data_IF_636811325432
#
_entry.id   IF_636811325432
#
_cell.length_a   1.000
_cell.length_b   1.000
_cell.length_c   1.000
_cell.angle_alpha   90.00
_cell.angle_beta   90.00
_cell.angle_gamma   90.00
#
_symmetry.space_group_name_H-M   'P 1'
#
loop_
_entity.id
_entity.type
_entity.pdbx_description
1 polymer ?
#
# COMPACT_ATOMS: atom_id res chain seq x y z
N UNK A 1 -22.75 39.98 -47.44
CA UNK A 1 -24.41 39.88 -47.07
C UNK A 1 -25.16 40.50 -47.45
N UNK A 2 -26.12 40.07 -48.12
CA UNK A 2 -27.25 41.12 -48.19
C UNK A 2 -28.46 41.08 -47.14
N UNK A 3 -28.78 42.36 -47.07
CA UNK A 3 -29.62 43.22 -46.08
C UNK A 3 -30.91 42.25 -46.12
N UNK A 4 -31.62 41.92 -44.34
CA UNK A 4 -32.66 40.57 -44.23
C UNK A 4 -32.30 39.11 -45.13
N UNK A 5 -30.96 39.06 -45.54
CA UNK A 5 -30.74 36.94 -45.58
C UNK A 5 -30.38 36.33 -45.03
N UNK A 6 -30.71 35.70 -44.22
CA UNK A 6 -30.02 34.37 -42.91
C UNK A 6 -29.08 33.72 -43.97
N UNK A 7 -28.52 33.31 -43.18
CA UNK A 7 -27.32 32.10 -44.15
C UNK A 7 -26.59 31.28 -42.71
N UNK A 8 -27.44 30.27 -42.74
CA UNK A 8 -26.98 29.03 -41.92
C UNK A 8 -26.02 28.08 -42.50
N UNK A 9 -25.10 27.98 -41.95
CA UNK A 9 -24.07 27.13 -41.93
C UNK A 9 -23.99 25.64 -40.94
N UNK A 10 -24.83 24.17 -41.45
CA UNK A 10 -24.44 23.20 -40.62
C UNK A 10 -22.75 22.18 -40.33
N UNK A 11 -22.77 22.31 -39.24
CA UNK A 11 -21.11 21.31 -39.60
C UNK A 11 -21.34 20.49 -38.10
N UNK A 12 -20.88 19.25 -38.48
CA UNK A 12 -20.92 18.13 -37.69
C UNK A 12 -19.60 18.10 -37.03
N UNK A 13 -19.80 17.50 -35.62
CA UNK A 13 -19.20 17.62 -34.47
C UNK A 13 -19.09 15.83 -34.02
N UNK A 14 -17.64 15.55 -33.63
CA UNK A 14 -17.76 14.34 -33.09
C UNK A 14 -16.91 14.13 -31.85
N UNK A 15 -17.60 13.93 -30.77
CA UNK A 15 -17.22 13.96 -29.47
C UNK A 15 -16.34 12.37 -29.54
N UNK A 16 -15.17 11.66 -29.14
CA UNK A 16 -14.18 10.55 -29.16
C UNK A 16 -14.94 9.71 -27.91
N UNK A 17 -15.25 8.75 -27.78
CA UNK A 17 -15.79 7.54 -26.70
C UNK A 17 -14.65 7.87 -25.30
N UNK A 18 -13.26 8.37 -25.68
CA UNK A 18 -12.19 7.97 -25.30
C UNK A 18 -11.91 9.23 -23.73
N UNK A 19 -12.82 9.95 -23.88
CA UNK A 19 -12.98 11.50 -22.73
C UNK A 19 -13.30 11.08 -21.59
N UNK A 20 -12.25 11.60 -20.86
CA UNK A 20 -12.22 11.14 -19.32
C UNK A 20 -13.42 12.35 -18.80
N UNK A 21 -13.52 13.29 -19.20
CA UNK A 21 -14.64 14.21 -18.23
C UNK A 21 -16.15 14.13 -19.44
N UNK A 22 -17.06 13.29 -18.68
CA UNK A 22 -18.24 13.24 -19.50
C UNK A 22 -18.99 14.31 -18.46
N UNK A 23 -18.80 14.68 -17.73
CA UNK A 23 -20.53 15.39 -16.95
C UNK A 23 -20.07 17.02 -17.12
N UNK A 24 -18.99 17.92 -17.36
CA UNK A 24 -18.74 19.22 -18.00
C UNK A 24 -19.34 19.41 -19.45
N UNK A 25 -20.19 20.66 -19.32
CA UNK A 25 -20.42 20.63 -20.71
C UNK A 25 -19.71 21.13 -21.66
N UNK A 26 -19.81 20.39 -22.70
CA UNK A 26 -18.78 21.13 -24.14
C UNK A 26 -19.21 22.62 -24.37
N UNK A 27 -18.50 23.85 -24.52
CA UNK A 27 -18.33 24.84 -24.60
C UNK A 27 -18.26 24.92 -26.02
N UNK A 28 -19.78 25.18 -27.04
CA UNK A 28 -19.23 25.59 -28.52
C UNK A 28 -19.25 27.36 -28.46
N UNK A 29 -17.69 28.29 -29.00
CA UNK A 29 -17.91 29.26 -29.08
C UNK A 29 -18.17 29.65 -30.90
N UNK A 30 -18.85 30.69 -31.44
CA UNK A 30 -18.56 31.19 -32.52
C UNK A 30 -18.16 32.73 -32.75
N UNK A 31 -17.21 32.99 -33.38
CA UNK A 31 -16.76 34.27 -33.12
C UNK A 31 -16.90 34.70 -34.82
N UNK A 32 -17.28 35.68 -35.04
CA UNK A 32 -17.23 36.58 -36.65
C UNK A 32 -16.83 37.62 -36.67
N UNK A 33 -16.39 38.19 -37.60
CA UNK A 33 -15.39 39.77 -37.90
C UNK A 33 -15.39 39.61 -39.24
N UNK A 34 -15.73 40.95 -39.64
CA UNK A 34 -15.38 41.66 -40.82
C UNK A 34 -13.89 41.72 -41.33
N UNK A 35 -13.92 41.05 -42.56
CA UNK A 35 -12.48 41.43 -43.31
C UNK A 35 -12.90 42.31 -44.17
N UNK A 36 -12.00 43.51 -43.88
CA UNK A 36 -11.85 44.81 -45.15
C UNK A 36 -11.43 44.19 -46.48
N UNK A 37 -12.61 45.07 -47.12
CA UNK A 37 -11.96 44.69 -48.83
C UNK A 37 -11.34 45.97 -49.36
N UNK A 38 -9.96 45.83 -49.67
CA UNK A 38 -9.63 46.95 -50.43
C UNK A 38 -10.33 47.15 -51.94
N UNK A 39 -11.51 48.35 -51.92
CA UNK A 39 -11.99 48.77 -52.61
C UNK A 39 -11.03 49.74 -53.54
N UNK A 40 -11.20 49.65 -55.30
CA UNK A 40 -10.60 50.92 -55.61
C UNK A 40 -11.53 52.27 -55.80
N UNK A 41 -10.91 52.75 -56.01
CA UNK A 41 -11.85 54.60 -55.93
C UNK A 41 -12.65 55.07 -54.39
N UNK A 42 -12.93 55.97 -54.68
CA UNK A 42 -13.84 57.07 -53.71
C UNK A 42 -15.18 55.96 -53.02
N UNK A 43 -15.30 55.04 -52.59
CA UNK A 43 -16.05 54.10 -52.45
C UNK A 43 -15.95 54.32 -50.75
N UNK A 44 -16.54 54.08 -49.77
CA UNK A 44 -16.08 53.76 -48.11
C UNK A 44 -17.01 52.85 -47.85
N UNK A 45 -15.62 52.06 -46.98
CA UNK A 45 -15.72 50.77 -46.53
C UNK A 45 -17.04 50.55 -45.87
N UNK A 46 -18.06 49.34 -45.32
CA UNK A 46 -18.65 48.63 -44.29
C UNK A 46 -18.02 48.50 -43.12
N UNK A 47 -18.83 49.18 -42.18
CA UNK A 47 -17.95 48.91 -40.64
C UNK A 47 -19.21 47.84 -39.83
N UNK A 48 -18.68 47.05 -39.16
CA UNK A 48 -19.47 46.12 -38.44
C UNK A 48 -19.73 46.92 -37.25
N UNK A 49 -20.84 46.70 -36.64
CA UNK A 49 -21.17 47.21 -35.19
C UNK A 49 -20.69 47.02 -34.07
N UNK A 50 -20.14 47.61 -33.49
CA UNK A 50 -19.35 47.32 -31.94
C UNK A 50 -20.45 47.26 -30.88
N UNK A 51 -21.46 47.50 -30.93
CA UNK A 51 -22.23 47.74 -29.66
C UNK A 51 -23.25 46.21 -29.88
N UNK A 52 -22.61 45.58 -30.82
CA UNK A 52 -23.23 44.24 -30.61
C UNK A 52 -21.92 43.05 -30.49
N UNK A 53 -22.38 42.51 -29.72
CA UNK A 53 -21.63 41.02 -29.18
C UNK A 53 -21.48 40.30 -30.46
N UNK A 54 -20.00 40.08 -30.83
CA UNK A 54 -19.28 39.41 -31.92
C UNK A 54 -18.91 38.11 -31.57
N UNK A 55 -19.20 37.61 -30.48
CA UNK A 55 -18.89 35.94 -29.99
C UNK A 55 -20.59 35.28 -29.53
N UNK A 56 -21.03 34.48 -29.74
CA UNK A 56 -21.87 33.47 -29.14
C UNK A 56 -21.07 32.37 -28.90
N UNK A 57 -22.08 31.92 -27.14
CA UNK A 57 -21.32 30.86 -26.83
C UNK A 57 -22.97 29.68 -26.60
N UNK A 58 -23.00 28.58 -26.84
CA UNK A 58 -23.47 27.28 -26.39
C UNK A 58 -22.75 26.29 -25.79
N UNK A 59 -23.94 25.73 -25.05
CA UNK A 59 -23.17 24.67 -24.24
C UNK A 59 -23.72 23.53 -24.76
N UNK A 60 -23.26 22.21 -24.94
CA UNK A 60 -23.61 20.58 -25.54
C UNK A 60 -23.15 19.92 -24.15
N UNK A 61 -24.60 19.48 -23.60
CA UNK A 61 -25.02 18.71 -22.17
C UNK A 61 -24.35 17.57 -22.87
N UNK A 62 -23.49 16.33 -22.84
CA UNK A 62 -23.26 15.23 -22.89
C UNK A 62 -24.79 13.97 -22.03
N UNK A 63 -25.62 13.42 -22.65
CA UNK A 63 -26.77 12.80 -22.25
C UNK A 63 -26.42 11.81 -21.21
N UNK A 64 -26.68 11.87 -20.02
CA UNK A 64 -26.40 11.19 -18.98
C UNK A 64 -27.56 10.02 -18.41
N UNK A 65 -27.63 9.30 -17.80
CA UNK A 65 -28.55 8.26 -17.45
C UNK A 65 -28.51 8.86 -15.74
N UNK A 66 -29.06 9.90 -15.31
CA UNK A 66 -29.31 10.34 -14.33
C UNK A 66 -30.97 11.11 -14.09
N UNK A 67 -31.59 10.35 -14.58
CA UNK A 67 -33.02 10.76 -14.52
C UNK A 67 -33.22 12.34 -15.32
N UNK A 68 -34.58 12.74 -14.98
CA UNK A 68 -35.22 13.65 -16.15
C UNK A 68 -34.38 15.21 -15.59
N UNK A 69 -33.61 15.63 -14.26
CA UNK A 69 -33.40 16.51 -14.01
C UNK A 69 -31.63 16.53 -14.35
N UNK A 70 -31.06 15.92 -15.05
CA UNK A 70 -29.90 14.95 -15.38
C UNK A 70 -28.48 15.44 -14.16
N UNK A 71 -28.92 15.45 -13.12
CA UNK A 71 -28.19 15.34 -11.85
C UNK A 71 -27.55 14.45 -11.35
N UNK A 72 -27.01 13.26 -11.79
CA UNK A 72 -26.23 12.28 -11.02
C UNK A 72 -26.05 12.69 -9.65
N UNK A 73 -27.14 11.63 -8.40
CA UNK A 73 -26.67 11.55 -7.14
C UNK A 73 -26.28 10.27 -7.11
N UNK A 74 -24.86 9.82 -6.54
CA UNK A 74 -24.43 8.23 -6.37
C UNK A 74 -24.81 8.22 -4.95
N UNK A 75 -24.86 6.50 -4.33
CA UNK A 75 -24.71 6.62 -2.96
C UNK A 75 -23.83 5.86 -2.85
N UNK A 76 -22.24 5.71 -2.98
CA UNK A 76 -21.52 4.88 -2.74
C UNK A 76 -20.91 4.60 -1.37
N UNK A 77 -20.58 3.02 -0.99
CA UNK A 77 -20.11 2.52 -0.03
C UNK A 77 -19.35 1.85 -0.37
N UNK A 78 -17.87 1.48 0.79
CA UNK A 78 -17.26 0.60 0.61
C UNK A 78 -16.62 -0.31 1.98
N UNK A 79 -16.48 -1.00 1.96
CA UNK A 79 -15.93 -2.07 3.18
C UNK A 79 -14.87 -2.88 2.50
N UNK A 80 -13.56 -3.43 3.58
CA UNK A 80 -12.45 -3.44 3.05
C UNK A 80 -12.36 -4.36 4.54
N UNK A 81 -11.49 -5.92 4.28
CA UNK A 81 -11.86 -6.75 4.73
C UNK A 81 -10.26 -7.36 4.36
N UNK A 82 -9.52 -7.71 5.51
CA UNK A 82 -7.84 -8.40 5.50
C UNK A 82 -8.23 -10.09 5.58
N UNK A 83 -7.21 -10.38 4.29
CA UNK A 83 -7.27 -12.16 4.06
C UNK A 83 -6.66 -12.25 5.45
N UNK A 84 -5.66 -11.42 6.44
CA UNK A 84 -4.74 -12.32 7.37
C UNK A 84 -5.90 -11.88 8.30
N UNK A 85 -5.80 -12.14 9.65
CA UNK A 85 -6.36 -11.47 10.90
C UNK A 85 -4.95 -10.95 11.44
N UNK A 86 -3.38 -11.68 11.01
CA UNK A 86 -2.58 -10.90 11.62
C UNK A 86 -1.46 -10.67 10.93
N UNK A 87 -0.49 -9.95 11.06
CA UNK A 87 1.00 -9.69 9.79
C UNK A 87 1.80 -9.90 10.43
N UNK A 88 2.43 -11.31 10.51
CA UNK A 88 3.26 -11.88 11.10
C UNK A 88 5.09 -11.43 10.68
N UNK A 89 5.63 -10.92 11.30
CA UNK A 89 7.00 -10.46 10.86
C UNK A 89 7.96 -11.77 10.52
N UNK A 90 8.69 -11.30 9.36
CA UNK A 90 9.76 -11.97 9.21
C UNK A 90 9.96 -13.56 8.32
N UNK A 91 8.68 -13.64 7.75
CA UNK A 91 7.80 -14.48 7.15
C UNK A 91 8.34 -14.51 5.82
N UNK A 92 8.13 -15.75 4.77
CA UNK A 92 9.13 -16.01 3.58
C UNK A 92 7.87 -14.69 2.85
N UNK A 93 6.28 -14.51 3.52
CA UNK A 93 5.97 -14.25 2.27
C UNK A 93 5.25 -13.25 3.16
N UNK A 94 5.87 -11.79 3.19
CA UNK A 94 5.60 -10.29 3.83
C UNK A 94 4.69 -9.54 2.50
N UNK A 95 3.39 -10.69 2.14
CA UNK A 95 2.36 -10.16 1.59
C UNK A 95 1.10 -9.99 2.35
N UNK A 96 0.53 -8.93 2.23
CA UNK A 96 -1.11 -8.73 2.88
C UNK A 96 -2.22 -7.83 1.93
N UNK A 97 -2.70 -9.05 1.84
CA UNK A 97 -3.92 -8.69 0.91
C UNK A 97 -4.92 -7.86 1.47
N UNK A 98 -5.58 -6.94 1.43
CA UNK A 98 -7.12 -6.62 1.64
C UNK A 98 -8.12 -7.11 0.87
N UNK A 99 -9.02 -7.60 0.96
CA UNK A 99 -10.23 -7.51 -0.28
C UNK A 99 -11.06 -6.15 0.18
N UNK A 100 -11.36 -5.31 -0.92
CA UNK A 100 -12.30 -4.47 -1.19
C UNK A 100 -13.67 -4.44 -1.67
N UNK A 101 -14.85 -4.05 -1.35
CA UNK A 101 -15.12 -4.12 -2.06
C UNK A 101 -16.07 -2.50 -2.05
N UNK A 102 -16.20 -2.04 -3.72
CA UNK A 102 -17.28 -0.62 -3.37
C UNK A 102 -18.46 -0.68 -4.21
N UNK A 103 -19.65 -0.49 -3.75
CA UNK A 103 -21.10 -0.26 -4.27
C UNK A 103 -21.43 0.81 -4.29
N UNK A 104 -22.30 0.75 -5.23
CA UNK A 104 -22.66 1.66 -5.59
C UNK A 104 -24.51 1.94 -5.56
N UNK A 105 -25.26 2.13 -4.73
CA UNK A 105 -26.31 1.85 -4.35
C UNK A 105 -27.37 3.28 -4.80
N UNK A 106 -27.07 4.21 -5.52
CA UNK A 106 -27.41 5.48 -6.13
C UNK A 106 -27.07 5.50 -7.71
N UNK A 107 -27.49 6.71 -8.21
CA UNK A 107 -27.38 6.65 -9.45
C UNK A 107 -25.85 7.16 -10.34
N UNK A 108 -25.67 7.00 -11.56
CA UNK A 108 -24.38 6.97 -12.29
C UNK A 108 -23.31 7.77 -11.05
N UNK A 109 -22.20 6.92 -10.91
CA UNK A 109 -20.91 7.64 -10.30
C UNK A 109 -19.85 8.33 -11.42
N UNK A 110 -19.61 9.56 -11.39
CA UNK A 110 -18.43 10.02 -12.91
C UNK A 110 -17.33 10.04 -11.91
N UNK A 111 -16.09 9.49 -12.81
CA UNK A 111 -14.50 9.89 -11.84
C UNK A 111 -14.76 9.04 -10.78
N UNK A 112 -15.32 7.70 -10.24
CA UNK A 112 -15.00 7.05 -9.10
C UNK A 112 -13.67 6.96 -8.62
N UNK A 113 -13.16 7.16 -7.59
CA UNK A 113 -11.62 6.90 -7.57
C UNK A 113 -11.67 6.50 -6.00
N UNK A 114 -10.61 5.79 -5.77
CA UNK A 114 -10.43 4.60 -4.34
C UNK A 114 -9.36 5.76 -4.28
N UNK A 115 -9.31 6.24 -2.87
CA UNK A 115 -7.90 6.64 -1.89
C UNK A 115 -7.24 6.09 -1.50
N UNK A 116 -5.89 5.33 -1.17
CA UNK A 116 -5.51 4.34 -0.27
C UNK A 116 -4.16 4.81 0.29
N UNK A 117 -4.35 5.05 1.93
CA UNK A 117 -3.46 5.69 2.29
C UNK A 117 -2.26 4.23 2.88
N UNK A 118 -0.94 4.16 2.17
CA UNK A 118 -0.26 2.96 2.65
C UNK A 118 0.84 3.49 3.82
N UNK A 119 0.73 2.33 4.59
CA UNK A 119 1.19 3.01 6.09
C UNK A 119 2.79 2.94 5.60
N UNK A 120 3.76 3.49 6.42
CA UNK A 120 5.21 3.47 6.66
C UNK A 120 5.82 1.68 7.04
N UNK A 121 6.82 1.08 6.03
CA UNK A 121 7.31 -0.28 6.15
C UNK A 121 6.55 -0.36 5.10
N UNK A 122 5.49 -0.29 4.25
CA UNK A 122 4.69 -0.85 2.98
C UNK A 122 5.23 -0.31 1.90
N UNK A 123 4.91 -1.08 1.09
CA UNK A 123 5.20 -1.23 -0.42
C UNK A 123 3.61 -1.42 -1.41
N UNK A 124 3.23 -0.63 -2.45
CA UNK A 124 2.27 -1.32 -2.98
C UNK A 124 2.65 -1.91 -3.75
N UNK A 125 1.66 -3.17 -3.80
CA UNK A 125 2.29 -4.83 -4.54
C UNK A 125 1.06 -5.17 -5.79
N UNK A 126 0.16 -3.64 -6.03
CA UNK A 126 -0.44 -5.00 -7.14
C UNK A 126 -2.06 -4.16 -6.58
N UNK A 127 -3.04 -4.51 -7.39
CA UNK A 127 -4.32 -5.33 -7.64
C UNK A 127 -4.94 -6.22 -7.87
N UNK A 128 -5.68 -7.25 -7.24
CA UNK A 128 -5.25 -8.57 -7.43
C UNK A 128 -7.39 -8.43 -7.86
N UNK A 129 -7.51 -9.54 -9.44
CA UNK A 129 -8.76 -8.97 -10.30
C UNK A 129 -9.93 -10.12 -9.39
N UNK A 130 -10.61 -10.11 -9.41
CA UNK A 130 -12.08 -11.38 -8.51
C UNK A 130 -12.83 -11.50 -9.59
N UNK A 131 -12.50 -11.14 -10.85
CA UNK A 131 -13.34 -11.15 -12.22
C UNK A 131 -14.49 -10.13 -12.78
N UNK A 132 -14.14 -9.21 -11.88
CA UNK A 132 -14.60 -7.89 -12.11
C UNK A 132 -14.67 -7.23 -13.43
N UNK A 133 -15.79 -6.72 -14.18
CA UNK A 133 -15.65 -6.40 -15.47
C UNK A 133 -14.85 -5.13 -15.53
N UNK A 134 -14.98 -4.29 -14.68
CA UNK A 134 -14.28 -3.16 -14.48
C UNK A 134 -12.68 -2.84 -14.21
N UNK A 135 -12.25 -2.48 -15.07
CA UNK A 135 -10.94 -2.60 -15.54
C UNK A 135 -9.96 -1.01 -14.12
N UNK A 136 -9.30 -1.97 -13.03
CA UNK A 136 -9.00 -1.12 -12.16
C UNK A 136 -7.48 -0.80 -12.27
N UNK A 137 -7.12 0.82 -12.19
CA UNK A 137 -5.66 1.10 -12.39
C UNK A 137 -5.30 1.95 -11.19
N UNK A 138 -4.45 1.76 -11.09
CA UNK A 138 -4.08 2.50 -9.94
C UNK A 138 -2.11 2.99 -9.62
N UNK A 139 -2.09 4.52 -9.16
CA UNK A 139 -0.84 5.00 -9.51
C UNK A 139 -0.89 5.32 -8.51
N UNK A 140 0.55 6.39 -8.18
CA UNK A 140 0.94 7.03 -6.60
C UNK A 140 0.24 8.36 -6.80
N UNK A 141 -0.59 8.90 -5.53
CA UNK A 141 -0.94 10.41 -5.65
C UNK A 141 0.21 11.74 -6.14
N UNK A 142 0.03 12.43 -7.10
CA UNK A 142 0.59 13.58 -7.05
C UNK A 142 1.61 14.53 -6.32
N UNK A 143 0.27 14.40 -4.75
CA UNK A 143 0.98 14.93 -3.66
C UNK A 143 1.94 14.21 -2.56
N UNK A 144 2.43 13.44 -2.92
CA UNK A 144 3.11 12.02 -2.06
C UNK A 144 4.28 12.81 -1.70
N UNK A 145 4.93 12.75 -0.25
CA UNK A 145 6.40 13.11 0.02
C UNK A 145 6.81 12.03 -0.57
N UNK A 146 8.11 12.67 -1.24
CA UNK A 146 8.75 12.09 -1.33
C UNK A 146 10.03 11.26 -0.58
N UNK A 147 9.41 11.13 0.86
CA UNK A 147 10.45 10.67 2.04
C UNK A 147 9.69 9.18 2.01
N UNK A 148 11.12 7.96 2.41
CA UNK A 148 10.80 6.46 2.55
C UNK A 148 9.65 6.23 4.00
N UNK A 149 10.05 6.94 4.91
CA UNK A 149 9.17 6.79 6.45
C UNK A 149 7.77 7.59 6.47
N UNK A 150 7.31 8.03 5.46
CA UNK A 150 6.25 8.70 5.83
C UNK A 150 5.11 8.08 5.00
N UNK A 151 3.58 7.68 5.47
CA UNK A 151 2.71 7.22 4.96
C UNK A 151 2.70 7.92 3.21
N UNK A 152 1.85 7.74 2.12
CA UNK A 152 1.90 7.96 1.09
C UNK A 152 0.67 7.52 0.18
N UNK A 153 -0.30 7.77 -0.27
CA UNK A 153 -1.56 7.89 -0.95
C UNK A 153 -1.04 6.99 -2.60
N UNK A 154 -1.95 6.18 -2.53
CA UNK A 154 -2.35 6.08 -4.25
C UNK A 154 -3.96 6.21 -4.41
N UNK A 155 -3.57 6.40 -5.48
CA UNK A 155 -5.81 6.69 -6.12
C UNK A 155 -5.50 5.25 -7.25
N UNK A 156 -6.63 4.53 -7.19
CA UNK A 156 -7.31 3.70 -7.98
C UNK A 156 -8.33 4.65 -8.61
N UNK A 157 -8.49 4.15 -9.96
CA UNK A 157 -9.96 4.58 -10.81
C UNK A 157 -10.91 3.29 -10.66
N UNK A 158 -11.63 3.20 -10.34
CA UNK A 158 -13.03 2.29 -9.80
C UNK A 158 -13.68 2.69 -11.13
N UNK A 159 -14.05 3.43 -11.65
CA UNK A 159 -15.29 3.39 -12.75
C UNK A 159 -15.42 5.23 -13.18
N UNK A 160 -15.95 4.95 -14.55
CA UNK A 160 -16.13 6.58 -15.17
C UNK A 160 -17.22 6.35 -16.57
N UNK A 161 -18.66 5.85 -15.95
CA UNK A 161 -19.33 5.77 -14.61
C UNK A 161 -19.24 4.74 -13.91
N UNK A 162 -19.27 4.49 -13.05
CA UNK A 162 -19.95 3.38 -11.83
C UNK A 162 -20.78 3.14 -11.98
N UNK A 163 -21.79 2.53 -12.51
CA UNK A 163 -23.26 2.47 -12.86
C UNK A 163 -24.00 2.42 -11.68
N UNK A 164 -25.18 2.72 -11.56
CA UNK A 164 -26.65 2.20 -10.10
C UNK A 164 -26.17 0.59 -10.23
N UNK A 165 -26.59 0.77 -9.25
CA UNK A 165 -26.38 -1.26 -8.15
C UNK A 165 -25.63 -1.49 -8.75
N UNK A 166 -24.44 -1.47 -9.07
CA UNK A 166 -23.21 -1.73 -9.29
C UNK A 166 -22.05 -2.08 -8.47
N UNK A 167 -21.49 -3.68 -8.10
CA UNK A 167 -20.53 -3.38 -6.99
C UNK A 167 -19.57 -4.36 -7.59
N UNK A 168 -18.11 -3.58 -7.07
CA UNK A 168 -16.62 -4.07 -7.44
C UNK A 168 -16.42 -4.34 -6.80
N UNK A 169 -15.46 -5.61 -6.47
CA UNK A 169 -14.77 -6.02 -6.11
C UNK A 169 -13.54 -6.87 -6.36
N UNK A 170 -12.61 -6.84 -5.41
CA UNK A 170 -10.83 -6.70 -5.84
C UNK A 170 -10.25 -6.50 -4.55
N UNK A 171 -8.95 -7.56 -4.71
CA UNK A 171 -7.64 -6.81 -3.62
C UNK A 171 -6.47 -6.07 -3.79
N UNK A 172 -6.82 -5.16 -2.92
CA UNK A 172 -5.12 -4.28 -2.61
C UNK A 172 -4.29 -5.10 -2.26
N UNK A 173 -2.86 -5.69 -2.62
CA UNK A 173 -1.93 -6.31 -2.39
C UNK A 173 -0.81 -5.17 -1.81
N UNK A 174 -0.05 -5.09 -0.70
CA UNK A 174 1.09 -4.50 0.32
C UNK A 174 1.66 -5.64 0.91
N UNK A 175 3.36 -4.98 0.59
CA UNK A 175 4.27 -5.83 0.88
C UNK A 175 4.89 -5.18 2.31
N UNK A 176 5.08 -5.80 3.40
CA UNK A 176 5.94 -5.39 4.06
C UNK A 176 7.65 -5.52 3.98
N UNK A 177 8.52 -4.39 4.11
CA UNK A 177 9.68 -4.24 3.78
C UNK A 177 10.26 -4.05 5.36
N UNK A 178 10.22 -2.89 5.58
CA UNK A 178 10.70 -2.40 7.04
C UNK A 178 9.38 -1.83 8.18
N UNK A 179 8.83 -2.47 8.37
CA UNK A 179 7.42 -2.27 9.38
C UNK A 179 7.80 -1.95 10.88
N UNK A 180 7.17 -1.43 11.31
CA UNK A 180 7.60 -0.64 12.35
C UNK A 180 7.16 -1.40 13.65
N UNK A 181 8.32 -2.10 14.39
CA UNK A 181 7.59 -3.07 15.86
C UNK A 181 7.32 -2.49 16.77
N UNK A 182 7.59 -1.20 16.77
CA UNK A 182 6.97 -0.59 18.17
C UNK A 182 5.34 0.04 18.21
N UNK A 183 4.84 -0.52 16.50
CA UNK A 183 3.87 -0.37 16.70
C UNK A 183 2.67 -1.54 17.00
N UNK A 184 1.30 -1.41 17.48
CA UNK A 184 0.55 -2.85 17.85
C UNK A 184 -0.34 -3.51 16.66
N UNK A 185 -0.54 -2.39 15.73
CA UNK A 185 -1.46 -2.50 14.50
C UNK A 185 -0.70 -1.96 13.37
N UNK A 186 -0.97 -2.86 12.11
CA UNK A 186 -0.63 -1.85 10.37
C UNK A 186 -2.32 -1.17 10.33
N UNK A 187 -1.98 0.09 10.10
CA UNK A 187 -3.56 0.83 9.97
C UNK A 187 -3.55 0.96 8.43
N UNK A 188 -4.27 0.82 8.03
CA UNK A 188 -4.44 1.22 6.11
C UNK A 188 -6.24 1.87 6.10
N UNK A 189 -5.83 3.07 5.51
CA UNK A 189 -6.53 3.84 5.56
C UNK A 189 -7.40 4.21 4.20
N UNK A 190 -8.42 3.79 3.92
CA UNK A 190 -8.94 3.84 2.07
C UNK A 190 -10.34 4.84 2.60
N UNK A 191 -10.46 5.41 1.55
CA UNK A 191 -11.57 6.34 1.16
C UNK A 191 -11.90 6.53 -0.44
N UNK A 192 -13.65 5.83 -0.60
CA UNK A 192 -14.24 6.12 -1.89
C UNK A 192 -14.38 7.78 -2.18
N UNK A 193 -13.99 8.30 -3.57
CA UNK A 193 -15.02 9.54 -3.69
C UNK A 193 -15.32 9.59 -5.27
N UNK A 194 -15.97 10.54 -5.63
CA UNK A 194 -16.31 10.80 -7.08
C UNK A 194 -16.34 11.93 -6.81
N UNK A 195 -17.03 12.73 -8.69
CA UNK A 195 -16.79 13.92 -8.80
C UNK A 195 -18.91 14.21 -8.92
N UNK A 196 -19.25 13.11 -8.34
CA UNK A 196 -21.03 13.93 -8.04
C UNK A 196 -20.84 13.58 -6.95
N UNK A 197 -21.85 14.97 -6.69
CA UNK A 197 -22.30 15.15 -4.90
C UNK A 197 -23.62 13.64 -4.71
N UNK A 198 -23.06 13.43 -3.49
CA UNK A 198 -24.18 12.17 -2.59
C UNK A 198 -24.82 12.95 -1.89
N UNK A 199 -26.37 12.36 -1.58
CA UNK A 199 -26.88 13.06 0.04
C UNK A 199 -26.38 13.39 0.62
N UNK A 200 -26.91 14.40 1.49
CA UNK A 200 -26.61 15.30 3.08
C UNK A 200 -26.77 14.13 3.55
N UNK A 201 -25.28 13.48 4.08
CA UNK A 201 -25.26 12.50 5.30
C UNK A 201 -24.72 10.90 4.93
N UNK A 202 -24.47 10.62 3.21
CA UNK A 202 -24.37 9.49 3.06
C UNK A 202 -22.72 9.31 2.53
N UNK A 203 -21.74 10.48 3.17
CA UNK A 203 -20.89 10.14 2.68
C UNK A 203 -20.00 9.61 4.03
N UNK A 204 -20.26 9.06 4.51
CA UNK A 204 -19.44 8.34 6.06
C UNK A 204 -19.70 7.13 5.49
N UNK A 205 -19.87 6.77 4.73
CA UNK A 205 -19.50 5.07 4.67
C UNK A 205 -18.92 4.92 3.27
N UNK A 206 -18.35 6.15 3.01
CA UNK A 206 -17.56 6.19 1.64
C UNK A 206 -15.74 5.95 2.48
N UNK A 207 -15.57 5.64 3.81
CA UNK A 207 -13.93 5.51 4.17
C UNK A 207 -13.65 4.35 5.32
N UNK A 208 -13.17 4.03 4.67
CA UNK A 208 -13.05 2.38 5.98
C UNK A 208 -11.38 2.38 6.21
N UNK A 209 -11.07 2.04 7.12
CA UNK A 209 -9.99 1.91 8.33
C UNK A 209 -9.94 -0.10 8.57
N UNK A 210 -8.78 -0.30 7.71
CA UNK A 210 -8.57 -1.44 8.09
C UNK A 210 -7.56 -1.47 9.30
N UNK A 211 -7.34 -2.67 10.50
CA UNK A 211 -6.58 -2.79 11.61
C UNK A 211 -5.70 -4.17 11.47
N UNK A 212 -4.89 -4.45 11.20
CA UNK A 212 -4.24 -5.67 11.62
C UNK A 212 -3.51 -5.97 12.24
N UNK A 213 -3.53 -6.54 13.27
CA UNK A 213 -2.79 -6.50 14.29
C UNK A 213 -1.66 -7.49 13.94
N UNK A 214 -0.23 -6.85 14.53
CA UNK A 214 1.36 -7.30 14.11
C UNK A 214 1.37 -8.45 15.20
N UNK A 215 1.76 -10.01 14.94
CA UNK A 215 2.40 -11.08 15.15
C UNK A 215 3.93 -11.08 15.16
N UNK A 216 4.62 -10.90 16.31
CA UNK A 216 6.11 -11.45 16.63
C UNK A 216 5.99 -12.86 17.06
N UNK A 217 6.88 -13.80 16.10
CA UNK A 217 7.05 -15.47 16.43
C UNK A 217 8.69 -15.29 16.19
N UNK A 218 8.96 -15.06 17.35
CA UNK A 218 10.22 -16.01 17.34
C UNK A 218 10.31 -17.46 17.94
N UNK A 219 10.72 -18.05 17.94
CA UNK A 219 11.56 -19.58 18.35
C UNK A 219 12.51 -19.89 18.55
N UNK A 220 13.08 -20.07 19.80
CA UNK A 220 14.96 -20.02 20.28
C UNK A 220 14.50 -21.29 20.42
N UNK A 221 16.12 -22.41 19.89
CA UNK A 221 16.38 -23.60 20.10
C UNK A 221 17.34 -23.50 20.99
N UNK A 222 18.08 -24.22 21.71
CA UNK A 222 19.21 -24.58 22.23
C UNK A 222 19.49 -26.30 21.83
N UNK A 223 20.74 -26.56 20.98
CA UNK A 223 21.39 -27.58 20.98
C UNK A 223 22.83 -27.64 21.84
N UNK A 224 22.79 -28.23 22.74
CA UNK A 224 24.46 -29.08 23.31
C UNK A 224 24.87 -29.94 23.12
N UNK A 225 26.25 -29.87 22.71
CA UNK A 225 27.19 -31.00 22.56
C UNK A 225 28.37 -31.11 23.50
N UNK A 226 29.16 -32.39 23.81
CA UNK A 226 30.17 -32.53 24.50
C UNK A 226 31.07 -33.54 23.89
N UNK A 227 32.02 -32.89 23.75
CA UNK A 227 33.39 -33.78 23.40
C UNK A 227 34.35 -33.84 24.67
N UNK A 228 34.61 -34.77 24.52
CA UNK A 228 34.19 -36.70 24.44
C UNK A 228 32.79 -36.32 24.97
N UNK A 229 31.53 -37.06 25.14
CA UNK A 229 30.73 -37.13 25.82
C UNK A 229 30.57 -38.53 27.14
N UNK A 230 31.55 -39.00 26.84
CA UNK A 230 31.63 -39.57 28.33
C UNK A 230 32.91 -39.61 28.79
N UNK A 231 34.01 -39.59 29.73
CA UNK A 231 34.76 -39.41 30.10
C UNK A 231 35.23 -40.74 31.22
N UNK A 232 36.28 -41.76 30.96
CA UNK A 232 35.86 -42.85 31.73
C UNK A 232 37.11 -42.29 32.63
N UNK A 233 37.02 -42.86 33.97
CA UNK A 233 37.22 -42.45 35.51
C UNK A 233 38.58 -43.61 35.76
N UNK A 234 39.85 -43.72 36.44
CA UNK A 234 40.50 -44.10 36.55
C UNK A 234 41.93 -43.66 37.71
N UNK A 235 41.66 -44.43 38.70
CA UNK A 235 42.40 -43.77 39.88
C UNK A 235 43.66 -44.08 39.91
N UNK A 236 44.02 -44.90 39.32
CA UNK A 236 45.76 -45.26 39.16
C UNK A 236 46.69 -44.67 38.41
N UNK A 237 45.67 -43.29 37.40
CA UNK A 237 47.18 -42.53 36.68
C UNK A 237 46.43 -41.10 36.93
N UNK A 238 46.59 -40.61 38.18
CA UNK A 238 45.69 -39.92 38.84
C UNK A 238 46.98 -39.08 38.82
N UNK A 239 47.53 -37.77 38.40
CA UNK A 239 49.00 -37.08 38.90
C UNK A 239 48.03 -36.42 40.04
N UNK A 240 48.69 -35.90 41.21
CA UNK A 240 48.58 -34.92 42.24
C UNK A 240 48.00 -33.55 41.83
N UNK A 241 47.14 -33.01 42.52
CA UNK A 241 46.94 -31.40 42.20
C UNK A 241 47.90 -30.28 41.77
N UNK A 242 48.53 -30.59 43.28
CA UNK A 242 50.14 -29.67 43.40
C UNK A 242 51.29 -29.92 42.69
N UNK A 243 51.40 -31.30 41.60
CA UNK A 243 51.91 -31.54 40.58
C UNK A 243 51.85 -31.06 39.46
N UNK A 244 50.67 -31.17 39.63
CA UNK A 244 50.43 -30.64 38.31
C UNK A 244 51.02 -29.55 37.54
N UNK A 245 51.72 -29.33 36.79
CA UNK A 245 52.20 -28.04 35.28
C UNK A 245 51.44 -28.27 34.37
N UNK A 246 50.77 -28.97 33.54
CA UNK A 246 50.26 -28.70 32.87
C UNK A 246 48.81 -29.71 32.26
N UNK A 247 47.88 -29.14 31.96
CA UNK A 247 45.93 -29.04 31.68
C UNK A 247 46.25 -30.33 31.68
N UNK A 248 46.58 -31.09 30.84
CA UNK A 248 46.52 -32.89 30.52
C UNK A 248 46.76 -34.01 31.52
N UNK A 249 47.52 -33.42 32.82
CA UNK A 249 48.31 -33.80 33.70
C UNK A 249 47.24 -33.87 34.96
N UNK A 250 46.00 -32.49 34.52
CA UNK A 250 44.66 -32.93 35.44
C UNK A 250 43.35 -33.79 34.97
N UNK A 251 43.64 -33.62 33.90
CA UNK A 251 42.58 -34.76 33.31
C UNK A 251 42.34 -34.75 31.53
N UNK A 252 41.51 -35.27 30.97
CA UNK A 252 41.51 -35.17 29.55
C UNK A 252 40.40 -34.05 29.38
N UNK A 253 40.73 -33.27 28.48
CA UNK A 253 39.94 -32.13 27.79
C UNK A 253 38.70 -32.43 27.75
N UNK A 254 37.85 -31.82 27.90
CA UNK A 254 36.01 -31.93 27.78
C UNK A 254 35.68 -30.65 27.45
N UNK A 255 35.54 -30.21 25.95
CA UNK A 255 34.59 -29.17 25.22
C UNK A 255 32.97 -29.17 25.52
N UNK A 256 32.43 -28.35 25.29
CA UNK A 256 31.07 -28.31 25.90
C UNK A 256 30.49 -27.03 24.43
N UNK A 257 29.88 -27.30 23.58
CA UNK A 257 29.32 -26.53 22.07
C UNK A 257 27.39 -26.11 22.36
N UNK A 258 27.37 -25.05 22.82
CA UNK A 258 26.22 -24.51 22.80
C UNK A 258 25.53 -23.79 21.44
N UNK A 259 24.73 -24.04 21.14
CA UNK A 259 24.13 -23.39 19.71
C UNK A 259 22.72 -22.84 19.94
N UNK A 260 22.75 -21.97 19.73
CA UNK A 260 21.35 -21.12 19.93
C UNK A 260 20.45 -21.12 18.81
N UNK A 261 19.59 -21.34 18.11
CA UNK A 261 18.96 -20.68 16.74
C UNK A 261 17.93 -20.46 16.93
N UNK A 262 17.28 -18.89 16.33
CA UNK A 262 15.99 -18.73 16.09
C UNK A 262 15.51 -19.88 14.74
N UNK A 263 14.47 -20.41 15.12
CA UNK A 263 13.75 -21.21 14.22
C UNK A 263 12.51 -20.45 14.08
N UNK A 264 12.27 -19.65 14.64
CA UNK A 264 10.84 -18.66 14.06
C UNK A 264 10.94 -17.49 13.33
N UNK A 265 10.45 -17.45 12.45
CA UNK A 265 10.33 -16.26 11.63
C UNK A 265 10.98 -15.27 12.13
N UNK A 266 10.13 -14.34 13.16
CA UNK A 266 10.90 -12.99 13.49
C UNK A 266 11.99 -13.17 14.10
N UNK A 267 13.09 -11.58 13.78
CA UNK A 267 14.13 -11.69 14.24
C UNK A 267 13.93 -11.32 15.59
N UNK A 268 15.45 -11.72 16.20
CA UNK A 268 15.04 -11.19 18.11
C UNK A 268 16.26 -10.23 17.71
N UNK A 269 16.00 -9.26 18.57
CA UNK A 269 17.26 -8.01 18.76
C UNK A 269 18.04 -8.12 19.93
N UNK A 270 17.52 -9.12 21.46
CA UNK A 270 18.47 -9.60 21.83
C UNK A 270 17.88 -10.81 22.81
N UNK A 271 19.04 -11.33 23.37
CA UNK A 271 18.58 -12.59 23.24
C UNK A 271 19.38 -13.04 24.99
N UNK A 272 19.61 -13.75 26.34
CA UNK A 272 20.10 -14.17 26.99
C UNK A 272 20.51 -16.15 27.03
N UNK A 273 21.57 -15.96 27.33
CA UNK A 273 22.03 -17.86 27.72
C UNK A 273 22.70 -17.77 28.75
N UNK A 274 21.89 -17.80 30.05
CA UNK A 274 22.46 -18.32 31.25
C UNK A 274 22.80 -19.73 31.33
N UNK A 275 24.67 -19.90 31.42
CA UNK A 275 24.72 -21.32 31.87
C UNK A 275 25.44 -21.58 33.24
N UNK A 276 24.51 -22.88 33.52
CA UNK A 276 25.32 -23.29 34.70
C UNK A 276 26.48 -24.22 34.80
N UNK A 277 27.20 -23.58 35.05
CA UNK A 277 28.72 -24.58 34.88
C UNK A 277 29.11 -25.81 36.27
N UNK A 278 29.25 -26.85 36.28
CA UNK A 278 29.32 -27.62 37.35
C UNK A 278 30.64 -27.59 37.60
N UNK A 279 31.38 -26.43 38.46
CA UNK A 279 32.80 -26.40 38.65
C UNK A 279 33.54 -27.74 40.07
N UNK A 280 32.21 -27.46 40.83
CA UNK A 280 32.08 -27.78 41.75
C UNK A 280 30.99 -29.15 42.37
N UNK A 281 31.23 -30.51 42.71
CA UNK A 281 30.44 -31.31 43.54
C UNK A 281 29.51 -30.50 44.65
N UNK A 282 28.82 -31.19 45.06
CA UNK A 282 27.75 -30.79 46.36
C UNK A 282 29.01 -30.73 47.81
N UNK A 283 29.81 -31.58 47.63
CA UNK A 283 30.74 -31.52 48.64
C UNK A 283 32.15 -31.01 48.31
N UNK A 284 31.53 -29.75 47.58
CA UNK A 284 33.07 -28.68 47.29
C UNK A 284 34.11 -29.38 46.56
N UNK A 285 33.86 -30.55 46.37
CA UNK A 285 35.23 -30.85 45.48
C UNK A 285 35.62 -30.98 43.85
N UNK A 286 36.34 -30.37 43.02
CA UNK A 286 36.77 -30.09 41.61
C UNK A 286 35.90 -31.57 40.51
N UNK A 287 35.13 -30.15 39.88
CA UNK A 287 34.44 -31.42 38.51
C UNK A 287 34.98 -31.04 37.84
N UNK A 288 34.71 -30.07 37.05
CA UNK A 288 35.16 -29.48 35.53
C UNK A 288 35.58 -27.56 36.23
N UNK A 289 36.81 -27.82 35.39
CA UNK A 289 37.82 -26.61 35.48
C UNK A 289 37.75 -25.78 34.21
N UNK A 290 38.10 -24.80 34.21
CA UNK A 290 37.48 -24.11 33.34
C UNK A 290 39.01 -23.74 32.66
N UNK A 291 39.49 -24.20 31.47
CA UNK A 291 40.65 -23.68 30.95
C UNK A 291 40.63 -22.41 29.74
N UNK A 292 39.46 -21.45 29.61
CA UNK A 292 39.18 -20.99 28.67
C UNK A 292 37.81 -20.06 29.37
N UNK A 293 37.57 -19.00 29.11
CA UNK A 293 36.11 -18.46 28.86
C UNK A 293 35.50 -18.64 27.77
N UNK A 294 34.54 -19.04 28.03
CA UNK A 294 33.64 -19.18 26.95
C UNK A 294 33.51 -18.08 26.32
N UNK A 295 33.74 -18.90 24.55
CA UNK A 295 33.61 -17.61 23.56
C UNK A 295 32.73 -18.09 22.79
N UNK A 296 31.69 -16.99 22.37
CA UNK A 296 30.63 -16.64 21.59
C UNK A 296 31.27 -16.40 20.33
N UNK A 297 30.82 -16.67 19.35
CA UNK A 297 30.54 -16.80 18.03
C UNK A 297 29.35 -16.47 17.26
N UNK A 298 28.89 -15.59 16.81
CA UNK A 298 27.86 -14.91 15.83
C UNK A 298 27.81 -15.50 14.14
N UNK A 299 27.58 -16.63 14.08
CA UNK A 299 27.25 -17.19 12.69
C UNK A 299 25.95 -16.53 12.08
N UNK A 300 26.25 -15.53 11.34
CA UNK A 300 25.47 -15.12 10.72
C UNK A 300 24.37 -15.43 9.42
#
# INVERSE_FOLDING_TARGET
MTKNREICETHDVYVPDTIRDKISPIIVSVNYTYVERRLSGDLLEPAVDTTLPQAFTTELVIEKDCGEDNVCIPDLKMTAKPTREKFTLGTTDNSLLTNVSIQNSGEASYLTQLFITIPPGFEYGGIEKYGTKQSISCSPSENNSNKKDEPYDFVCDIGNPLPANEKVDFGVRLTGTNVDTSKENVEIKMRVNSTNEEEAGHGDDNAFTVNIPLEIKAQLSLTARSNPDQVDYSVKNRTDLDKAVFDFEVGPLVSHLYQVINRGPSSVKKARFDLFFPSFSEEGKDLLYLLDLPRSYNFQ
#
